data_IF_274977287376
#
_entry.id   IF_274977287376
#
_cell.length_a   1.000
_cell.length_b   1.000
_cell.length_c   1.000
_cell.angle_alpha   90.00
_cell.angle_beta   90.00
_cell.angle_gamma   90.00
#
_symmetry.space_group_name_H-M   'P 1'
#
loop_
_entity.id
_entity.type
_entity.pdbx_description
1 polymer ?
#
# COMPACT_ATOMS: atom_id res chain seq x y z
N UNK A 1 -16.38 -1.02 -15.93
CA UNK A 1 -16.68 0.73 -14.96
C UNK A 1 -15.45 1.34 -14.71
N UNK A 2 -15.78 2.20 -14.79
CA UNK A 2 -14.41 3.14 -14.09
C UNK A 2 -13.95 3.48 -12.93
N UNK A 3 -15.03 3.45 -11.99
CA UNK A 3 -14.45 2.81 -10.22
C UNK A 3 -13.82 1.79 -10.00
N UNK A 4 -14.30 0.92 -10.80
CA UNK A 4 -13.50 -0.32 -10.30
C UNK A 4 -12.62 -0.93 -11.26
N UNK A 5 -11.90 -0.10 -12.24
CA UNK A 5 -10.97 -0.12 -13.11
C UNK A 5 -10.98 -1.27 -13.87
N UNK A 6 -12.02 -1.53 -14.63
CA UNK A 6 -13.08 -2.61 -15.46
C UNK A 6 -12.41 -3.90 -14.68
N UNK A 7 -12.08 -4.08 -13.36
CA UNK A 7 -11.93 -5.19 -12.31
C UNK A 7 -13.26 -5.58 -12.46
N UNK A 8 -13.75 -7.43 -12.67
CA UNK A 8 -15.36 -7.61 -12.42
C UNK A 8 -15.21 -7.70 -10.96
N UNK A 9 -14.07 -8.76 -10.00
CA UNK A 9 -14.71 -8.79 -8.86
C UNK A 9 -15.05 -7.50 -8.05
N UNK A 10 -14.17 -6.22 -8.68
CA UNK A 10 -14.07 -4.89 -7.84
C UNK A 10 -15.23 -4.68 -8.30
N UNK A 11 -15.96 -4.44 -9.17
CA UNK A 11 -16.77 -4.34 -9.45
C UNK A 11 -18.33 -4.66 -8.72
N UNK A 12 -18.59 -6.16 -8.87
CA UNK A 12 -19.12 -7.30 -7.67
C UNK A 12 -19.44 -6.52 -6.66
N UNK A 13 -18.24 -6.76 -5.73
CA UNK A 13 -18.25 -6.13 -4.25
C UNK A 13 -18.29 -5.05 -4.30
N UNK A 14 -18.24 -3.83 -4.72
CA UNK A 14 -18.83 -2.24 -4.99
C UNK A 14 -20.05 -2.39 -5.14
N UNK A 15 -20.64 -3.11 -6.53
CA UNK A 15 -22.58 -3.20 -6.15
C UNK A 15 -23.33 -3.94 -5.10
N UNK A 16 -22.51 -5.26 -4.69
CA UNK A 16 -23.12 -5.89 -3.51
C UNK A 16 -22.65 -5.26 -2.36
N UNK A 17 -21.98 -4.03 -2.17
CA UNK A 17 -22.00 -3.14 -0.92
C UNK A 17 -23.12 -1.93 -0.74
N UNK A 18 -23.52 -1.71 -1.99
CA UNK A 18 -24.29 -0.83 -2.18
C UNK A 18 -25.46 -0.89 -1.73
N UNK A 19 -25.67 -2.37 -2.52
CA UNK A 19 -27.01 -3.20 -2.44
C UNK A 19 -27.24 -3.44 -1.01
N UNK A 20 -26.26 -3.40 -0.26
CA UNK A 20 -26.73 -4.20 1.39
C UNK A 20 -26.47 -2.65 2.21
N UNK A 21 -26.19 -1.23 1.69
CA UNK A 21 -26.48 -0.12 2.24
C UNK A 21 -27.70 0.16 2.29
N UNK A 22 -29.09 -0.64 0.93
CA UNK A 22 -29.90 -0.34 0.50
C UNK A 22 -30.94 -1.20 1.75
N UNK A 23 -30.81 -2.61 1.49
CA UNK A 23 -31.13 -3.95 1.76
C UNK A 23 -31.18 -4.25 3.06
N UNK A 24 -29.74 -3.76 3.87
CA UNK A 24 -29.38 -4.02 5.70
C UNK A 24 -28.96 -2.68 5.77
N UNK A 25 -29.77 -1.67 6.21
CA UNK A 25 -29.05 -0.16 6.26
C UNK A 25 -28.65 -0.29 7.61
N UNK A 26 -29.19 -0.72 8.82
CA UNK A 26 -29.23 -1.20 10.13
C UNK A 26 -27.94 -2.25 10.27
N UNK A 27 -27.39 -2.72 9.58
CA UNK A 27 -26.38 -3.54 9.43
C UNK A 27 -25.11 -2.76 8.75
N UNK A 28 -24.40 -2.86 10.14
CA UNK A 28 -22.65 -1.76 9.87
C UNK A 28 -22.21 -2.67 8.99
N UNK A 29 -21.23 -2.45 8.14
CA UNK A 29 -20.48 -2.99 7.03
C UNK A 29 -19.25 -3.23 7.74
N UNK A 30 -18.37 -2.20 8.67
CA UNK A 30 -17.27 -2.14 9.18
C UNK A 30 -16.34 -2.13 8.45
N UNK A 31 -16.60 -1.68 6.84
CA UNK A 31 -15.53 -1.12 5.50
C UNK A 31 -16.15 0.13 5.17
N UNK A 32 -15.09 0.80 4.67
CA UNK A 32 -14.69 2.10 4.35
C UNK A 32 -14.21 1.73 2.73
N UNK A 33 -15.20 2.51 1.63
CA UNK A 33 -14.82 2.24 0.61
C UNK A 33 -13.77 3.66 0.10
N UNK A 34 -12.58 3.05 -0.33
CA UNK A 34 -11.46 4.34 -0.81
C UNK A 34 -11.45 3.86 -2.53
N UNK A 35 -11.44 5.93 -2.70
CA UNK A 35 -11.42 5.65 -4.56
C UNK A 35 -10.16 6.50 -4.70
N UNK A 36 -9.23 6.21 -5.09
CA UNK A 36 -8.00 6.78 -5.46
C UNK A 36 -7.55 6.97 -6.92
N UNK A 37 -7.36 8.05 -7.48
CA UNK A 37 -6.79 8.63 -8.83
C UNK A 37 -6.23 9.46 -8.87
N UNK A 38 -5.71 10.40 -10.33
CA UNK A 38 -5.52 11.75 -10.40
C UNK A 38 -6.86 12.61 -10.25
N UNK A 39 -6.97 13.94 -10.54
CA UNK A 39 -8.07 14.75 -10.31
C UNK A 39 -8.81 14.81 -11.49
N UNK A 40 -9.96 14.78 -11.40
CA UNK A 40 -10.56 14.70 -13.12
C UNK A 40 -11.23 13.24 -13.34
N UNK A 41 -11.24 12.25 -12.43
CA UNK A 41 -11.45 10.81 -12.94
C UNK A 41 -12.77 10.56 -12.66
N UNK A 42 -13.78 11.48 -11.84
CA UNK A 42 -15.52 10.98 -11.97
C UNK A 42 -15.32 10.87 -10.72
N UNK A 43 -14.63 10.95 -9.18
CA UNK A 43 -14.51 10.93 -7.82
C UNK A 43 -15.69 11.20 -6.91
N UNK A 44 -15.78 12.76 -7.84
CA UNK A 44 -16.96 13.76 -7.30
C UNK A 44 -18.63 13.26 -8.12
N UNK A 45 -18.47 12.86 -9.25
CA UNK A 45 -19.66 12.00 -10.00
C UNK A 45 -20.11 11.47 -9.49
N UNK A 46 -18.76 10.28 -8.58
CA UNK A 46 -19.82 8.71 -7.88
C UNK A 46 -20.42 9.28 -6.66
N UNK A 47 -19.94 10.60 -5.72
CA UNK A 47 -20.41 10.96 -5.19
C UNK A 47 -21.69 11.72 -5.40
N UNK A 48 -22.04 11.81 -6.69
CA UNK A 48 -23.27 12.80 -6.92
C UNK A 48 -24.52 11.78 -7.33
N UNK A 49 -23.85 10.24 -7.73
CA UNK A 49 -24.95 9.57 -8.02
C UNK A 49 -25.38 8.82 -5.99
N UNK A 50 -24.39 8.88 -5.57
CA UNK A 50 -24.68 8.48 -4.01
C UNK A 50 -25.55 9.66 -3.19
N UNK A 51 -25.61 10.68 -3.48
CA UNK A 51 -26.39 11.95 -3.16
C UNK A 51 -27.99 11.93 -3.53
N UNK A 52 -27.86 11.45 -4.78
CA UNK A 52 -29.20 10.93 -5.59
C UNK A 52 -29.94 10.29 -4.96
N UNK A 53 -29.35 9.19 -4.37
CA UNK A 53 -29.81 7.89 -3.96
C UNK A 53 -30.62 7.95 -2.69
N UNK A 54 -29.35 8.45 -1.48
CA UNK A 54 -29.30 8.87 -0.31
C UNK A 54 -30.08 10.43 0.27
N UNK A 55 -29.97 11.44 -0.87
CA UNK A 55 -30.44 12.84 -0.56
C UNK A 55 -29.84 13.39 0.53
N UNK A 56 -30.87 13.72 1.91
CA UNK A 56 -30.37 14.68 2.62
C UNK A 56 -29.66 13.71 3.95
N UNK A 57 -29.68 12.48 3.69
CA UNK A 57 -29.26 11.34 4.51
C UNK A 57 -27.59 10.97 4.08
N UNK A 58 -26.59 12.00 2.80
CA UNK A 58 -26.11 11.71 3.06
C UNK A 58 -24.57 12.63 2.47
N UNK A 59 -23.54 12.89 2.91
CA UNK A 59 -22.97 14.47 2.98
C UNK A 59 -21.44 14.21 2.67
N UNK A 60 -21.05 15.52 1.60
CA UNK A 60 -19.90 15.51 1.17
C UNK A 60 -19.17 16.30 2.22
N UNK A 61 -17.73 15.96 2.44
CA UNK A 61 -16.98 16.97 3.39
C UNK A 61 -15.41 16.79 3.12
N UNK A 62 -15.20 17.91 2.38
CA UNK A 62 -14.21 18.49 2.26
C UNK A 62 -12.82 18.59 3.11
N UNK A 63 -13.18 18.71 4.65
CA UNK A 63 -12.26 19.10 5.92
C UNK A 63 -12.33 17.36 6.22
N UNK A 64 -11.52 16.57 6.55
CA UNK A 64 -11.99 15.30 7.61
C UNK A 64 -11.87 15.71 8.79
N UNK A 65 -11.08 16.82 9.52
CA UNK A 65 -11.51 17.16 10.91
C UNK A 65 -12.85 17.43 11.15
N UNK A 66 -14.08 17.86 10.04
CA UNK A 66 -15.51 17.68 10.74
C UNK A 66 -16.04 15.88 10.89
N UNK A 67 -15.45 15.37 10.15
CA UNK A 67 -15.48 13.70 10.90
C UNK A 67 -14.74 13.14 12.07
N UNK A 68 -13.81 13.10 11.96
CA UNK A 68 -12.41 12.72 12.91
C UNK A 68 -12.45 13.75 14.52
N UNK A 69 -12.54 15.07 14.20
CA UNK A 69 -12.27 16.25 15.23
C UNK A 69 -13.18 16.17 15.89
N UNK A 70 -13.13 16.79 17.06
CA UNK A 70 -14.14 16.84 18.44
C UNK A 70 -15.61 17.25 18.42
N UNK A 71 -15.82 17.95 16.78
CA UNK A 71 -17.00 18.68 16.67
C UNK A 71 -17.59 17.74 15.18
N UNK A 72 -18.02 16.53 15.49
CA UNK A 72 -18.61 15.86 14.48
C UNK A 72 -20.42 15.75 14.05
N UNK A 73 -20.62 16.62 14.25
CA UNK A 73 -22.08 16.98 14.51
C UNK A 73 -23.01 16.24 12.66
N UNK A 74 -21.84 16.34 11.75
CA UNK A 74 -22.16 16.45 10.87
C UNK A 74 -22.60 14.65 10.64
N UNK A 75 -21.72 13.89 11.59
CA UNK A 75 -22.18 12.08 11.63
C UNK A 75 -23.60 12.16 12.03
N UNK A 76 -24.33 13.33 12.75
CA UNK A 76 -25.38 12.89 13.70
C UNK A 76 -26.90 11.99 12.75
N UNK A 77 -27.01 13.02 11.25
CA UNK A 77 -28.00 12.52 10.72
C UNK A 77 -27.92 12.36 9.17
N UNK A 78 -26.29 12.14 8.76
CA UNK A 78 -25.75 11.81 7.84
C UNK A 78 -25.30 9.81 7.51
N UNK A 79 -26.41 8.84 6.32
CA UNK A 79 -25.95 7.54 6.63
C UNK A 79 -24.75 7.39 5.64
N UNK A 80 -24.82 8.10 4.45
CA UNK A 80 -23.31 7.68 3.45
C UNK A 80 -22.37 9.28 4.41
N UNK A 81 -21.27 8.96 4.24
CA UNK A 81 -20.25 10.11 4.32
C UNK A 81 -19.35 10.06 3.57
N UNK A 82 -18.58 11.42 2.50
CA UNK A 82 -17.97 10.99 1.57
C UNK A 82 -17.15 11.93 2.03
N UNK A 83 -15.57 11.47 1.93
CA UNK A 83 -14.56 12.39 2.53
C UNK A 83 -13.87 12.70 1.03
N UNK A 84 -14.09 13.85 0.68
CA UNK A 84 -13.47 14.01 -0.53
C UNK A 84 -11.99 15.03 -0.12
N UNK A 85 -11.11 14.90 -1.14
CA UNK A 85 -9.28 15.17 -0.93
C UNK A 85 -9.05 14.45 0.55
N UNK A 86 -9.64 13.36 0.87
CA UNK A 86 -9.29 12.87 1.99
C UNK A 86 -7.43 12.69 2.20
N UNK A 87 -6.73 12.81 3.11
CA UNK A 87 -5.41 12.27 3.33
C UNK A 87 -5.26 12.10 5.00
N UNK A 88 -4.72 11.48 5.43
CA UNK A 88 -4.61 10.57 6.43
C UNK A 88 -2.76 10.41 6.44
N UNK A 89 -1.74 10.79 5.61
CA UNK A 89 -0.23 10.67 5.34
C UNK A 89 0.19 11.66 6.47
N UNK A 90 0.87 10.45 7.89
CA UNK A 90 1.55 11.50 9.15
C UNK A 90 0.47 11.79 9.87
N UNK A 91 -1.23 11.64 9.82
CA UNK A 91 -2.10 11.58 11.22
C UNK A 91 -2.59 10.76 11.68
N UNK A 92 -1.50 10.14 12.31
CA UNK A 92 -1.95 8.68 12.86
C UNK A 92 -3.19 8.59 13.79
N UNK A 93 -3.35 9.70 14.59
CA UNK A 93 -4.44 9.68 15.49
C UNK A 93 -5.81 10.01 14.48
N UNK A 94 -5.94 10.89 14.19
CA UNK A 94 -6.91 10.96 13.05
C UNK A 94 -7.74 9.73 12.02
N UNK A 95 -6.24 8.81 11.70
CA UNK A 95 -6.54 7.60 11.13
C UNK A 95 -6.93 6.43 12.00
N UNK A 96 -6.74 6.51 13.34
CA UNK A 96 -7.43 5.93 14.06
C UNK A 96 -8.79 6.16 14.71
N UNK A 97 -9.36 7.39 14.76
CA UNK A 97 -10.53 7.79 14.79
C UNK A 97 -11.24 7.44 13.99
N UNK A 98 -10.95 7.11 12.90
CA UNK A 98 -11.58 6.74 11.41
C UNK A 98 -11.82 5.59 11.50
N UNK A 99 -11.32 4.73 11.56
CA UNK A 99 -11.08 2.94 12.26
C UNK A 99 -11.88 2.99 13.06
N UNK A 100 -12.22 3.66 13.82
CA UNK A 100 -12.99 3.28 14.65
C UNK A 100 -14.85 3.98 14.67
N UNK A 101 -14.57 4.60 13.92
CA UNK A 101 -15.66 5.63 13.40
C UNK A 101 -16.67 4.14 12.46
N UNK A 102 -15.51 3.76 11.47
CA UNK A 102 -15.93 2.68 10.79
C UNK A 102 -16.68 1.39 11.36
N UNK A 103 -15.97 1.26 12.33
CA UNK A 103 -16.20 0.10 13.27
C UNK A 103 -17.57 -0.24 14.20
N UNK A 104 -17.36 0.84 15.00
CA UNK A 104 -18.34 0.83 16.08
C UNK A 104 -19.53 0.96 16.09
N UNK A 105 -20.52 0.21 16.80
CA UNK A 105 -21.84 0.46 16.84
C UNK A 105 -22.63 1.83 17.70
N UNK A 106 -21.87 2.46 18.37
CA UNK A 106 -22.00 3.49 18.60
C UNK A 106 -20.92 4.60 18.51
N UNK A 107 -21.35 5.81 18.45
CA UNK A 107 -20.07 6.86 18.37
C UNK A 107 -20.61 8.11 18.95
N UNK A 108 -19.64 8.45 19.92
CA UNK A 108 -19.97 9.43 20.24
C UNK A 108 -20.09 11.18 19.19
N UNK A 109 -21.53 11.79 19.64
CA UNK A 109 -21.19 13.17 18.43
C UNK A 109 -21.33 14.38 19.78
N UNK A 110 -20.40 15.32 19.17
CA UNK A 110 -20.55 16.50 20.27
C UNK A 110 -20.67 17.83 19.37
N UNK A 111 -21.40 18.39 19.76
CA UNK A 111 -21.79 20.05 19.11
C UNK A 111 -21.10 21.06 19.77
N UNK A 112 -21.23 22.30 19.44
CA UNK A 112 -20.62 23.39 20.43
C UNK A 112 -21.53 23.77 21.23
N UNK A 113 -21.13 24.02 22.09
CA UNK A 113 -22.26 24.44 23.38
C UNK A 113 -23.20 23.71 24.10
N UNK A 114 -23.15 22.52 23.39
CA UNK A 114 -24.02 20.98 24.23
C UNK A 114 -23.25 20.11 24.36
N UNK A 115 -23.88 19.40 25.21
CA UNK A 115 -23.29 18.30 26.19
C UNK A 115 -23.36 17.26 24.44
N UNK A 116 -22.26 16.68 24.63
CA UNK A 116 -21.93 14.78 24.08
C UNK A 116 -22.94 14.28 24.27
N UNK A 117 -23.30 13.60 23.07
CA UNK A 117 -24.51 12.09 23.75
C UNK A 117 -23.86 11.08 22.22
N UNK A 118 -24.02 10.18 22.50
CA UNK A 118 -24.11 8.92 22.18
C UNK A 118 -25.00 8.57 21.11
N UNK A 119 -24.99 8.22 19.94
CA UNK A 119 -25.63 8.05 18.66
C UNK A 119 -25.38 6.66 18.23
N UNK A 120 -26.49 5.09 17.69
CA UNK A 120 -26.45 4.12 17.18
C UNK A 120 -25.66 4.62 15.64
N UNK A 121 -24.32 3.65 15.49
CA UNK A 121 -23.63 4.19 14.17
C UNK A 121 -23.89 3.10 12.93
N UNK A 122 -24.86 3.64 11.86
CA UNK A 122 -25.40 2.99 10.73
C UNK A 122 -24.02 3.54 9.59
N UNK A 123 -23.07 4.39 9.59
CA UNK A 123 -22.72 4.88 8.45
C UNK A 123 -22.32 4.37 7.77
N UNK A 124 -22.06 4.46 6.31
CA UNK A 124 -21.09 3.67 5.46
C UNK A 124 -20.85 5.01 4.65
N UNK A 125 -19.22 5.21 5.18
CA UNK A 125 -17.61 5.84 4.84
C UNK A 125 -17.02 5.30 3.38
N UNK A 126 -17.24 6.72 2.69
CA UNK A 126 -16.54 6.56 1.62
C UNK A 126 -15.24 7.68 1.36
N UNK A 127 -14.22 7.10 1.11
CA UNK A 127 -13.07 8.30 0.80
C UNK A 127 -12.55 8.69 -0.54
N UNK A 128 -12.18 9.78 -1.21
CA UNK A 128 -11.60 10.13 -2.07
C UNK A 128 -10.37 10.49 -1.76
N UNK A 129 -9.20 10.22 -3.00
CA UNK A 129 -7.78 10.89 -2.59
C UNK A 129 -7.11 11.25 -3.61
N UNK A 130 -6.43 11.95 -3.91
CA UNK A 130 -6.24 12.41 -5.03
C UNK A 130 -4.32 11.70 -4.86
N UNK A 131 -3.74 11.43 -3.57
CA UNK A 131 -2.57 11.01 -3.05
C UNK A 131 -2.39 9.87 -3.37
N UNK A 132 -0.85 9.39 -3.44
CA UNK A 132 -0.76 8.03 -4.40
C UNK A 132 -0.44 7.06 -2.94
N UNK A 133 -0.42 8.36 -1.63
CA UNK A 133 -0.11 7.43 -0.64
C UNK A 133 -1.66 8.27 0.72
N UNK A 134 -2.55 7.53 0.63
CA UNK A 134 -3.52 7.92 1.34
C UNK A 134 -3.46 7.69 3.15
N UNK A 135 -3.05 6.46 3.33
CA UNK A 135 -2.79 6.45 4.73
C UNK A 135 -1.32 5.27 5.04
N UNK A 136 -0.91 4.88 6.34
CA UNK A 136 -0.32 4.07 7.13
C UNK A 136 -1.34 3.26 7.04
N UNK A 137 -1.25 1.96 6.32
CA UNK A 137 -2.40 0.65 6.14
C UNK A 137 -1.45 -0.46 6.89
N UNK A 138 -1.75 -0.61 7.93
CA UNK A 138 -0.82 -2.16 8.87
C UNK A 138 -1.06 -3.30 7.84
N UNK A 139 -0.12 -4.04 7.88
CA UNK A 139 -0.80 -5.54 7.01
C UNK A 139 -1.94 -5.76 7.64
N UNK A 140 -2.74 -6.02 8.96
CA UNK A 140 -3.30 -6.77 9.05
C UNK A 140 -4.98 -5.62 8.63
N UNK A 141 -5.09 -4.77 8.25
CA UNK A 141 -6.14 -3.77 7.99
C UNK A 141 -6.87 -4.63 7.73
N UNK A 142 -8.35 -4.17 8.09
CA UNK A 142 -10.08 -5.33 7.35
C UNK A 142 -10.68 -3.89 7.20
N UNK A 143 -10.40 -2.52 7.33
CA UNK A 143 -11.81 -1.77 7.71
C UNK A 143 -11.46 -0.50 6.00
N UNK A 144 -10.37 -0.96 5.40
CA UNK A 144 -10.13 -0.49 3.64
C UNK A 144 -10.40 -1.25 2.49
N UNK A 145 -11.56 -1.04 1.59
CA UNK A 145 -11.45 -1.46 0.21
C UNK A 145 -10.73 -0.48 -0.31
N UNK A 146 -10.08 -0.30 -0.85
CA UNK A 146 -9.29 0.65 -1.79
C UNK A 146 -9.47 0.14 -3.64
N UNK A 147 -9.74 1.45 -4.33
CA UNK A 147 -10.16 1.11 -5.58
C UNK A 147 -9.11 2.40 -6.29
N UNK A 148 -8.45 1.91 -7.55
CA UNK A 148 -7.82 2.46 -7.83
C UNK A 148 -8.62 3.05 -9.26
N UNK A 149 -9.33 4.23 -9.59
CA UNK A 149 -10.14 4.36 -10.35
C UNK A 149 -9.68 4.48 -11.71
N UNK A 150 -10.50 4.75 -12.48
CA UNK A 150 -9.59 4.87 -14.09
C UNK A 150 -9.67 5.78 -14.67
N UNK A 151 -8.07 6.46 -15.55
CA UNK A 151 -7.91 7.50 -16.05
C UNK A 151 -8.19 7.46 -17.50
N UNK A 152 -8.87 6.58 -18.20
CA UNK A 152 -9.49 6.56 -19.69
C UNK A 152 -10.07 7.50 -19.93
N UNK A 153 -10.93 7.99 -19.07
CA UNK A 153 -11.75 8.92 -18.73
C UNK A 153 -11.70 10.62 -18.69
N UNK A 154 -10.29 10.90 -17.86
CA UNK A 154 -9.92 11.41 -17.22
C UNK A 154 -9.84 12.94 -17.98
N UNK A 155 -10.67 14.09 -17.48
CA UNK A 155 -10.87 15.13 -17.61
C UNK A 155 -11.52 15.45 -19.15
N UNK A 156 -12.40 14.27 -19.55
CA UNK A 156 -13.41 14.15 -20.57
C UNK A 156 -14.71 14.44 -20.07
N UNK A 157 -14.80 16.17 -20.81
CA UNK A 157 -16.19 16.50 -19.89
C UNK A 157 -17.34 16.42 -20.70
N UNK A 158 -17.36 15.93 -22.00
CA UNK A 158 -18.91 15.28 -22.58
C UNK A 158 -18.60 14.07 -21.97
N UNK A 159 -18.30 13.29 -22.01
CA UNK A 159 -18.68 11.58 -21.45
C UNK A 159 -19.31 12.32 -19.54
N UNK A 160 -18.61 13.38 -18.85
CA UNK A 160 -19.23 13.29 -17.11
C UNK A 160 -20.20 14.26 -17.46
N UNK A 161 -20.73 14.95 -18.36
CA UNK A 161 -21.71 15.82 -18.62
C UNK A 161 -23.03 14.85 -19.25
N UNK A 162 -22.60 13.68 -20.25
CA UNK A 162 -23.43 12.70 -20.26
C UNK A 162 -23.90 11.67 -18.72
N UNK A 163 -22.93 11.78 -18.27
CA UNK A 163 -23.40 10.66 -17.10
C UNK A 163 -23.92 11.87 -15.67
N UNK A 164 -24.30 13.01 -15.97
CA UNK A 164 -24.76 14.57 -15.16
C UNK A 164 -26.14 14.06 -15.27
N UNK A 165 -26.25 14.40 -16.69
CA UNK A 165 -27.95 14.14 -17.73
C UNK A 165 -28.23 12.90 -16.98
N UNK A 166 -27.67 11.57 -17.13
CA UNK A 166 -28.18 10.91 -16.66
C UNK A 166 -28.19 10.70 -15.46
N UNK A 167 -28.05 11.09 -14.08
CA UNK A 167 -28.45 11.09 -12.79
C UNK A 167 -29.11 12.22 -12.45
N UNK A 168 -29.48 13.33 -13.09
CA UNK A 168 -30.20 14.54 -12.83
C UNK A 168 -31.45 14.33 -13.45
N UNK A 169 -31.75 13.43 -14.62
CA UNK A 169 -33.16 12.94 -14.82
C UNK A 169 -33.86 11.89 -13.79
N UNK A 170 -33.17 11.48 -13.16
CA UNK A 170 -33.65 10.13 -12.18
C UNK A 170 -33.86 8.86 -12.89
N UNK A 171 -34.24 9.40 -14.06
CA UNK A 171 -35.09 7.56 -13.80
C UNK A 171 -33.73 6.41 -14.29
N UNK A 172 -32.96 6.60 -14.74
CA UNK A 172 -31.77 5.62 -14.79
C UNK A 172 -31.55 5.68 -13.20
N UNK A 173 -31.41 6.44 -12.14
CA UNK A 173 -31.05 6.28 -10.94
C UNK A 173 -32.37 5.26 -10.35
N UNK A 174 -33.64 5.64 -10.37
CA UNK A 174 -34.72 4.92 -10.05
C UNK A 174 -34.20 2.96 -10.38
N UNK A 175 -34.06 3.03 -11.44
CA UNK A 175 -33.65 1.70 -12.51
C UNK A 175 -32.75 0.57 -12.22
N UNK A 176 -31.50 1.73 -11.08
CA UNK A 176 -30.30 1.15 -10.96
C UNK A 176 -30.64 1.47 -9.00
N UNK A 177 -31.56 1.88 -8.33
CA UNK A 177 -32.31 2.09 -6.96
C UNK A 177 -32.81 -0.17 -7.23
N UNK A 178 -33.73 0.17 -7.78
CA UNK A 178 -34.66 -0.99 -7.95
C UNK A 178 -33.56 -2.00 -8.71
N UNK A 179 -33.26 -1.78 -9.11
CA UNK A 179 -31.19 -3.49 -9.41
C UNK A 179 -30.96 -3.98 -7.97
N UNK A 180 -30.37 -2.11 -7.43
CA UNK A 180 -29.91 -2.82 -6.01
C UNK A 180 -30.80 -3.25 -5.02
N UNK A 181 -31.99 -2.84 -5.01
CA UNK A 181 -33.01 -3.57 -4.29
C UNK A 181 -33.63 -5.01 -4.20
N UNK A 182 -32.87 -5.28 -5.24
CA UNK A 182 -33.26 -7.14 -5.84
C UNK A 182 -32.57 -7.49 -5.99
N UNK A 183 -31.16 -7.36 -5.86
CA UNK A 183 -29.84 -7.80 -6.09
C UNK A 183 -29.62 -9.00 -5.26
N UNK A 184 -29.54 -10.20 -5.11
CA UNK A 184 -29.61 -11.39 -4.12
C UNK A 184 -27.66 -10.86 -3.49
N UNK A 185 -28.15 -10.75 -2.15
CA UNK A 185 -26.87 -10.35 -1.26
C UNK A 185 -26.80 -11.56 -0.60
N UNK A 186 -27.68 -12.13 -0.52
CA UNK A 186 -27.88 -13.27 0.78
C UNK A 186 -26.40 -13.99 1.53
N UNK A 187 -25.38 -14.11 0.22
CA UNK A 187 -23.70 -14.81 1.08
C UNK A 187 -23.05 -13.31 1.03
N UNK A 188 -23.53 -12.38 0.36
CA UNK A 188 -22.60 -10.95 0.62
C UNK A 188 -22.40 -10.65 2.34
N UNK A 189 -20.79 -10.72 2.15
CA UNK A 189 -20.52 -10.16 3.66
C UNK A 189 -19.78 -9.09 3.42
N UNK A 190 -19.71 -7.92 4.03
CA UNK A 190 -19.14 -6.77 3.71
C UNK A 190 -17.59 -6.73 3.87
N UNK A 191 -17.80 -7.45 5.03
CA UNK A 191 -16.46 -7.89 5.89
C UNK A 191 -15.34 -8.59 5.10
N UNK A 192 -15.87 -9.37 4.41
CA UNK A 192 -14.62 -10.09 3.18
C UNK A 192 -14.81 -9.26 2.08
N UNK A 193 -13.81 -8.69 2.73
CA UNK A 193 -13.41 -7.54 1.57
C UNK A 193 -12.47 -8.26 0.39
N UNK A 194 -12.68 -7.86 -0.80
CA UNK A 194 -11.10 -8.09 -1.89
C UNK A 194 -10.33 -7.46 -1.84
N UNK A 195 -8.93 -7.87 -1.95
CA UNK A 195 -7.29 -7.11 -1.47
C UNK A 195 -7.43 -7.08 -3.13
N UNK A 196 -7.73 -5.90 -3.57
CA UNK A 196 -6.82 -5.06 -4.96
C UNK A 196 -5.36 -4.62 -5.14
N UNK A 197 -5.31 -4.95 -6.39
CA UNK A 197 -4.11 -4.31 -6.21
C UNK A 197 -3.55 -2.89 -5.51
N UNK A 198 -4.63 -2.44 -5.80
CA UNK A 198 -4.57 -0.85 -4.88
C UNK A 198 -4.19 -0.74 -3.11
N UNK A 199 -5.16 -1.67 -2.43
CA UNK A 199 -4.66 -2.18 -1.26
C UNK A 199 -2.83 -3.08 -1.40
N UNK A 200 -2.81 -3.63 -1.70
CA UNK A 200 -1.43 -4.21 -2.19
C UNK A 200 -0.25 -3.12 -2.32
N UNK A 201 -0.41 -1.97 -2.61
CA UNK A 201 0.10 -0.92 -3.10
C UNK A 201 0.26 -0.37 -2.12
N UNK A 202 -0.87 0.45 -1.45
CA UNK A 202 -0.74 1.11 0.19
C UNK A 202 -0.13 0.23 1.04
N UNK A 203 -0.39 -0.95 0.96
CA UNK A 203 0.27 -1.02 2.05
C UNK A 203 1.78 -1.35 2.19
N UNK A 204 2.26 -1.59 0.63
CA UNK A 204 3.97 -1.36 0.75
C UNK A 204 4.27 0.21 0.64
N UNK A 205 3.51 0.37 0.06
CA UNK A 205 3.86 2.24 0.26
C UNK A 205 3.83 2.39 1.97
N UNK A 206 3.37 1.95 2.89
CA UNK A 206 3.30 1.94 4.52
C UNK A 206 4.41 1.07 5.07
N UNK A 207 5.28 0.09 4.37
CA UNK A 207 6.13 -0.62 5.45
C UNK A 207 7.10 0.62 5.60
N UNK A 208 8.09 0.45 6.70
CA UNK A 208 8.98 1.18 7.00
C UNK A 208 10.10 0.39 7.44
N UNK A 209 11.21 1.43 7.78
CA UNK A 209 12.60 0.76 8.25
C UNK A 209 12.86 -0.44 7.91
N UNK A 210 13.33 -1.52 8.61
CA UNK A 210 13.83 -2.81 7.98
C UNK A 210 12.93 -3.79 7.49
N UNK A 211 11.55 -3.57 7.40
CA UNK A 211 10.78 -4.17 6.14
C UNK A 211 10.51 -3.46 4.90
N UNK A 212 10.47 -2.38 5.03
CA UNK A 212 10.71 -1.78 3.39
C UNK A 212 11.98 -2.24 2.90
N UNK A 213 13.59 -1.93 3.38
CA UNK A 213 13.93 -2.48 3.35
C UNK A 213 15.02 -3.76 2.60
N UNK A 214 13.85 -4.71 3.32
CA UNK A 214 13.91 -6.16 3.11
C UNK A 214 13.11 -6.09 1.75
N UNK A 215 11.78 -5.64 1.78
CA UNK A 215 11.37 -5.74 0.50
C UNK A 215 12.00 -5.24 -1.10
N UNK A 216 12.60 -4.26 -0.61
CA UNK A 216 13.23 -3.89 -1.65
C UNK A 216 14.71 -4.76 -2.29
N UNK A 217 14.87 -5.18 -1.16
CA UNK A 217 16.30 -6.27 -1.57
C UNK A 217 15.43 -6.99 -2.44
N UNK A 218 14.21 -7.70 -2.18
CA UNK A 218 13.39 -8.45 -2.70
C UNK A 218 12.89 -8.45 -4.22
N UNK A 219 12.83 -7.01 -4.19
CA UNK A 219 11.84 -6.43 -5.97
C UNK A 219 13.21 -6.42 -6.49
N UNK A 220 14.58 -6.09 -5.99
CA UNK A 220 15.90 -5.48 -6.83
C UNK A 220 16.80 -6.64 -6.85
N UNK A 221 16.07 -8.05 -6.27
CA UNK A 221 16.88 -9.35 -6.76
C UNK A 221 18.14 -9.60 -5.96
N UNK A 222 18.53 -8.23 -4.85
CA UNK A 222 19.57 -8.47 -4.41
C UNK A 222 19.65 -6.54 -3.29
N UNK A 223 21.06 -6.93 -2.31
CA UNK A 223 21.16 -6.01 -1.17
C UNK A 223 21.92 -4.80 -2.03
N UNK A 224 21.81 -4.13 -3.02
CA UNK A 224 22.12 -3.38 -3.96
C UNK A 224 22.86 -2.12 -3.34
N UNK A 225 22.16 -1.74 -2.30
CA UNK A 225 22.98 -0.35 -1.29
C UNK A 225 24.46 -0.21 -1.38
N UNK A 226 25.36 -1.07 -1.86
CA UNK A 226 26.43 -1.07 -1.51
C UNK A 226 27.77 -0.46 -1.91
N UNK A 227 28.20 0.42 -1.32
CA UNK A 227 29.33 1.49 -2.06
C UNK A 227 30.80 0.71 -2.86
N UNK A 228 30.87 1.09 -3.90
CA UNK A 228 32.10 0.19 -4.54
C UNK A 228 33.38 0.16 -3.82
N UNK A 229 33.63 0.64 -2.61
CA UNK A 229 34.78 0.28 -1.77
C UNK A 229 34.17 -0.62 -0.83
N UNK A 230 33.16 -1.25 -0.45
CA UNK A 230 32.59 -2.62 -0.11
C UNK A 230 32.14 -4.10 -0.70
N UNK A 231 32.76 -3.89 -1.91
CA UNK A 231 32.54 -5.01 -2.95
C UNK A 231 32.72 -6.42 -2.50
N UNK A 232 33.94 -6.29 -1.76
CA UNK A 232 34.04 -7.45 -1.47
C UNK A 232 33.04 -8.57 -0.22
N UNK A 233 32.23 -8.06 -0.21
CA UNK A 233 30.74 -8.65 1.10
C UNK A 233 29.78 -8.59 0.31
N UNK A 234 29.67 -9.03 -1.37
CA UNK A 234 28.59 -9.34 -1.89
C UNK A 234 28.96 -10.51 -3.05
N UNK A 235 30.20 -10.74 -3.68
CA UNK A 235 30.18 -11.34 -4.57
C UNK A 235 29.48 -12.95 -4.88
N UNK A 236 28.74 -12.71 -3.64
CA UNK A 236 27.78 -14.29 -3.94
C UNK A 236 25.96 -13.73 -4.32
N UNK A 237 26.20 -12.56 -4.54
CA UNK A 237 24.76 -11.71 -4.70
C UNK A 237 24.05 -12.59 -6.13
N UNK A 238 24.36 -12.38 -7.30
CA UNK A 238 24.74 -12.81 -8.52
C UNK A 238 23.89 -14.01 -8.68
N UNK A 239 24.05 -15.03 -7.77
CA UNK A 239 23.57 -16.59 -7.65
C UNK A 239 21.97 -16.54 -6.57
N UNK A 240 21.23 -15.23 -5.98
CA UNK A 240 20.75 -15.45 -5.01
C UNK A 240 19.37 -15.94 -5.83
N UNK A 241 19.08 -15.69 -7.26
CA UNK A 241 17.74 -16.38 -7.83
C UNK A 241 17.36 -17.99 -7.15
N UNK A 242 18.44 -18.70 -7.69
CA UNK A 242 17.83 -20.15 -7.26
C UNK A 242 18.36 -20.44 -5.87
N UNK A 243 19.62 -20.37 -5.78
CA UNK A 243 20.63 -21.11 -4.45
C UNK A 243 20.75 -19.95 -3.23
N UNK A 244 20.34 -20.83 -2.24
CA UNK A 244 20.78 -19.99 -0.97
C UNK A 244 22.07 -19.27 -0.50
N UNK A 245 21.96 -18.03 -0.04
CA UNK A 245 23.15 -17.19 0.02
C UNK A 245 23.57 -17.07 1.58
N UNK A 246 24.47 -16.96 1.61
CA UNK A 246 25.60 -16.27 3.13
C UNK A 246 25.25 -14.74 2.95
N UNK A 247 24.82 -13.75 3.65
CA UNK A 247 24.91 -12.45 4.39
C UNK A 247 25.37 -12.73 5.58
N UNK A 248 26.48 -11.41 6.34
CA UNK A 248 26.96 -11.69 7.16
C UNK A 248 26.32 -10.44 7.85
N UNK A 249 25.71 -10.78 9.25
CA UNK A 249 25.29 -9.45 9.78
C UNK A 249 25.63 -7.90 9.81
N UNK A 250 27.29 -7.97 9.79
CA UNK A 250 27.55 -6.85 9.88
C UNK A 250 27.29 -6.31 8.68
N UNK A 251 27.39 -6.79 6.98
CA UNK A 251 26.80 -6.20 6.26
C UNK A 251 25.85 -6.13 5.48
N UNK A 252 24.88 -6.71 6.18
CA UNK A 252 23.32 -6.39 6.29
C UNK A 252 22.74 -4.94 7.19
N UNK A 253 23.78 -4.71 8.22
CA UNK A 253 23.25 -3.42 9.00
C UNK A 253 24.30 -2.87 8.17
N UNK A 254 25.31 -2.65 7.57
CA UNK A 254 25.81 -1.85 6.72
C UNK A 254 24.74 -1.03 5.71
N UNK A 255 24.25 -2.59 4.74
CA UNK A 255 23.31 -2.24 3.80
C UNK A 255 22.35 -1.16 4.22
N UNK A 256 21.86 -1.77 4.91
CA UNK A 256 20.51 -1.08 5.86
C UNK A 256 20.55 0.32 6.60
N UNK A 257 21.71 0.05 7.11
CA UNK A 257 22.21 1.53 7.53
C UNK A 257 22.58 2.99 5.81
N UNK A 258 22.92 2.48 5.49
CA UNK A 258 22.83 3.26 4.10
C UNK A 258 21.86 3.68 3.53
N UNK A 259 21.26 2.18 3.06
CA UNK A 259 19.82 2.87 2.89
C UNK A 259 18.74 3.94 3.64
N UNK A 260 19.21 3.51 5.18
CA UNK A 260 18.11 4.20 5.83
C UNK A 260 18.99 6.08 5.68
N UNK A 261 19.55 6.33 5.65
CA UNK A 261 20.86 7.46 5.32
C UNK A 261 19.88 8.20 4.20
N UNK A 262 19.85 7.41 3.08
CA UNK A 262 19.27 7.70 1.75
C UNK A 262 18.19 8.27 1.73
N UNK A 263 17.39 7.60 2.19
CA UNK A 263 15.89 7.73 2.75
C UNK A 263 15.74 8.86 4.01
N UNK A 264 16.41 10.00 4.67
CA UNK A 264 16.27 10.80 5.41
C UNK A 264 15.37 10.08 6.97
N UNK A 265 15.64 8.73 7.15
CA UNK A 265 14.99 8.18 8.15
C UNK A 265 15.52 8.19 9.58
N UNK A 266 16.88 7.88 9.30
CA UNK A 266 17.94 7.71 10.41
C UNK A 266 16.98 7.09 11.91
N UNK A 267 16.59 5.50 11.52
CA UNK A 267 16.60 4.42 12.22
C UNK A 267 17.69 3.76 12.47
N UNK A 268 17.97 3.72 13.96
CA UNK A 268 19.47 2.97 13.95
C UNK A 268 18.92 1.29 14.48
N UNK A 269 19.05 0.43 13.79
CA UNK A 269 18.17 -1.03 14.17
C UNK A 269 19.99 -1.45 14.91
N UNK A 270 19.89 -2.03 16.22
CA UNK A 270 20.73 -2.56 17.03
C UNK A 270 21.19 -4.37 16.00
N UNK A 271 22.02 -5.13 16.43
CA UNK A 271 22.41 -6.38 15.78
C UNK A 271 21.22 -7.66 16.12
N UNK A 272 21.24 -7.29 17.49
CA UNK A 272 20.29 -8.02 17.89
C UNK A 272 18.62 -7.90 17.93
N UNK A 273 18.20 -7.07 17.14
CA UNK A 273 17.00 -6.78 17.00
C UNK A 273 17.22 -7.30 15.40
N UNK A 274 17.85 -7.42 14.21
CA UNK A 274 18.03 -7.87 13.44
C UNK A 274 17.61 -9.13 13.48
N UNK A 275 17.97 -10.03 14.19
CA UNK A 275 17.50 -11.39 14.60
C UNK A 275 16.14 -11.67 14.29
N UNK A 276 15.30 -11.02 15.12
CA UNK A 276 14.07 -10.75 15.63
C UNK A 276 13.43 -10.61 14.44
N UNK A 277 13.66 -9.52 13.42
CA UNK A 277 13.04 -9.30 12.16
C UNK A 277 13.71 -10.21 10.97
N UNK A 278 14.82 -10.66 11.15
CA UNK A 278 14.60 -11.59 9.75
C UNK A 278 14.16 -12.99 10.10
N UNK A 279 14.02 -13.37 11.26
CA UNK A 279 13.21 -14.51 11.39
C UNK A 279 11.41 -14.25 11.36
N UNK A 280 10.73 -12.80 11.73
CA UNK A 280 9.40 -12.71 11.08
C UNK A 280 9.29 -12.84 9.86
N UNK A 281 10.51 -12.21 8.63
CA UNK A 281 10.44 -11.76 7.34
C UNK A 281 10.53 -12.97 6.67
N UNK A 282 11.49 -13.79 7.10
CA UNK A 282 12.37 -14.78 6.21
C UNK A 282 12.56 -16.40 7.33
N UNK A 283 11.21 -16.83 7.98
CA UNK A 283 11.41 -17.56 8.73
C UNK A 283 12.60 -19.18 8.27
N UNK A 284 12.83 -18.92 7.32
CA UNK A 284 14.24 -19.96 6.64
C UNK A 284 14.96 -19.60 6.47
N UNK A 285 15.33 -18.57 7.56
CA UNK A 285 16.72 -17.77 7.29
C UNK A 285 17.72 -18.64 8.75
N UNK A 286 18.90 -18.97 8.06
CA UNK A 286 19.42 -20.09 9.28
C UNK A 286 20.48 -18.76 9.66
N UNK A 287 20.39 -19.08 10.73
CA UNK A 287 22.08 -18.26 11.86
C UNK A 287 22.83 -19.06 12.10
N UNK A 288 24.38 -18.47 11.03
CA UNK A 288 25.16 -19.48 10.85
C UNK A 288 26.87 -18.59 10.95
N UNK A 289 27.36 -19.54 11.63
CA UNK A 289 28.97 -18.80 11.26
C UNK A 289 29.40 -19.12 10.24
N UNK A 290 29.77 -18.76 9.34
CA UNK A 290 30.76 -18.77 7.74
C UNK A 290 31.98 -18.28 7.72
N UNK A 291 32.91 -19.61 7.34
CA UNK A 291 34.16 -18.74 6.17
C UNK A 291 34.14 -18.68 5.28
N UNK A 292 33.89 -17.45 3.98
CA UNK A 292 34.38 -17.84 2.70
C UNK A 292 35.89 -17.51 2.52
N UNK A 293 36.02 -17.68 1.39
CA UNK A 293 37.34 -16.89 1.08
C UNK A 293 37.43 -15.62 1.04
N UNK A 294 36.91 -14.92 0.81
CA UNK A 294 36.95 -13.48 0.84
C UNK A 294 36.85 -12.65 2.03
N UNK A 295 36.60 -13.60 3.67
CA UNK A 295 36.73 -13.15 4.89
C UNK A 295 38.16 -13.84 5.54
N UNK A 296 38.77 -13.02 5.80
CA UNK A 296 40.20 -13.35 6.83
C UNK A 296 39.68 -14.30 7.91
N UNK A 297 38.47 -13.95 8.69
CA UNK A 297 37.72 -14.49 9.91
C UNK A 297 36.40 -14.68 9.61
N UNK A 298 35.96 -15.93 10.35
CA UNK A 298 34.98 -16.41 10.09
C UNK A 298 33.51 -15.28 10.88
N UNK A 299 32.54 -14.99 10.45
CA UNK A 299 31.88 -14.04 10.29
C UNK A 299 30.20 -14.67 10.42
N UNK A 300 29.82 -14.18 11.81
CA UNK A 300 28.00 -14.78 11.52
C UNK A 300 27.50 -13.53 11.10
N UNK A 301 26.23 -14.48 10.45
CA UNK A 301 25.37 -13.99 9.75
C UNK A 301 24.57 -14.86 9.46
N UNK A 302 23.50 -14.91 8.01
CA UNK A 302 22.79 -15.55 8.09
C UNK A 302 22.31 -16.08 6.36
N UNK A 303 22.42 -17.45 6.71
CA UNK A 303 21.87 -18.33 5.15
C UNK A 303 20.71 -17.80 5.13
N UNK A 304 20.32 -17.12 3.79
CA UNK A 304 18.91 -16.89 3.38
C UNK A 304 18.78 -18.13 2.32
N UNK A 305 17.55 -18.10 1.72
CA UNK A 305 16.94 -19.50 0.89
C UNK A 305 16.85 -18.56 -0.35
N UNK A 306 16.80 -19.26 -1.73
CA UNK A 306 16.93 -18.42 -2.73
C UNK A 306 15.58 -17.69 -2.58
N UNK A 307 15.83 -16.66 -3.72
CA UNK A 307 14.85 -15.43 -4.06
C UNK A 307 13.43 -15.53 -3.66
N UNK A 308 12.78 -16.31 -4.62
CA UNK A 308 11.56 -17.15 -4.92
C UNK A 308 11.34 -17.31 -3.48
N UNK A 309 12.01 -18.57 -2.70
CA UNK A 309 11.52 -18.65 -1.43
C UNK A 309 11.53 -17.47 -0.64
N UNK A 310 12.35 -16.81 -0.51
CA UNK A 310 12.43 -15.64 0.45
C UNK A 310 11.10 -14.74 -0.27
N UNK A 311 11.16 -14.81 -1.22
CA UNK A 311 9.37 -13.81 -1.68
C UNK A 311 8.22 -14.58 -1.31
N UNK A 312 7.87 -15.47 -1.32
CA UNK A 312 7.23 -16.50 -1.19
C UNK A 312 7.02 -16.36 0.93
N UNK A 313 8.19 -16.33 1.49
CA UNK A 313 8.04 -16.07 2.69
C UNK A 313 7.38 -15.02 3.26
N UNK A 314 7.92 -13.87 2.28
CA UNK A 314 7.46 -12.49 2.70
C UNK A 314 5.97 -12.11 2.71
N UNK A 315 5.93 -13.06 1.28
CA UNK A 315 4.15 -12.80 1.00
C UNK A 315 3.05 -13.86 2.00
N UNK A 316 4.30 -14.64 2.44
CA UNK A 316 2.92 -14.94 3.85
C UNK A 316 3.33 -14.21 4.96
N UNK A 317 4.39 -13.74 5.36
CA UNK A 317 4.21 -12.53 5.96
C UNK A 317 3.29 -11.29 5.99
N UNK A 318 3.21 -10.99 4.87
CA UNK A 318 2.71 -9.80 4.49
C UNK A 318 1.11 -9.62 4.32
N UNK A 319 0.74 -11.16 3.92
CA UNK A 319 -0.96 -11.61 3.92
C UNK A 319 -1.51 -11.54 2.53
N UNK A 320 -0.72 -11.45 2.03
CA UNK A 320 -1.26 -11.12 0.13
C UNK A 320 -0.09 -11.80 -0.79
N UNK A 321 -0.14 -12.46 -1.78
CA UNK A 321 0.28 -12.43 -3.39
C UNK A 321 1.36 -10.72 -3.51
N UNK A 322 2.61 -10.72 -4.02
CA UNK A 322 2.72 -9.38 -4.23
C UNK A 322 3.37 -9.43 -5.88
N UNK A 323 3.18 -8.66 -6.47
CA UNK A 323 3.45 -8.39 -8.00
C UNK A 323 4.46 -8.38 -8.37
N UNK A 324 5.56 -8.94 -8.08
CA UNK A 324 7.29 -8.84 -7.67
C UNK A 324 7.49 -8.91 -9.63
N UNK A 325 8.74 -7.41 -9.85
CA UNK A 325 8.77 -7.34 -11.19
C UNK A 325 9.75 -8.55 -11.52
N UNK A 326 9.42 -9.06 -12.67
CA UNK A 326 9.83 -10.41 -13.59
C UNK A 326 11.47 -9.95 -13.92
N UNK A 327 12.18 -11.14 -13.78
CA UNK A 327 13.77 -11.61 -14.18
C UNK A 327 13.42 -11.81 -15.31
N UNK A 328 14.15 -10.83 -16.18
CA UNK A 328 14.41 -11.38 -17.73
C UNK A 328 15.43 -11.92 -18.01
N UNK A 329 16.10 -13.37 -18.11
CA UNK A 329 17.08 -13.38 -18.45
C UNK A 329 18.28 -12.13 -19.12
N UNK A 330 17.43 -11.61 -20.07
CA UNK A 330 18.10 -10.52 -20.86
C UNK A 330 18.81 -9.74 -19.82
N UNK A 331 17.87 -9.51 -19.12
CA UNK A 331 17.67 -7.97 -18.12
C UNK A 331 19.07 -8.23 -16.96
N UNK A 332 18.86 -9.14 -16.40
CA UNK A 332 20.59 -10.06 -15.79
C UNK A 332 21.81 -10.11 -16.62
N UNK A 333 21.40 -10.67 -17.78
CA UNK A 333 22.68 -10.71 -18.80
C UNK A 333 23.19 -9.21 -18.80
N UNK A 334 22.30 -8.41 -19.40
CA UNK A 334 23.00 -7.11 -19.55
C UNK A 334 23.11 -6.22 -18.44
N UNK A 335 22.63 -6.31 -17.24
CA UNK A 335 23.33 -5.87 -15.99
C UNK A 335 24.90 -6.69 -15.42
N UNK A 336 25.05 -7.98 -15.45
CA UNK A 336 26.32 -8.33 -15.48
C UNK A 336 26.75 -8.01 -16.15
N UNK A 337 26.91 -7.54 -17.80
CA UNK A 337 27.89 -7.37 -18.91
C UNK A 337 28.27 -5.29 -19.02
N UNK A 338 27.18 -4.81 -18.18
CA UNK A 338 26.94 -3.40 -17.89
C UNK A 338 28.32 -3.51 -16.76
N UNK A 339 28.03 -4.06 -15.77
CA UNK A 339 29.13 -4.25 -14.49
C UNK A 339 30.30 -4.80 -14.70
N UNK A 340 31.09 -5.39 -15.68
CA UNK A 340 31.77 -6.44 -16.28
C UNK A 340 32.67 -5.07 -16.91
N UNK A 341 32.11 -4.47 -17.53
CA UNK A 341 32.56 -3.23 -18.49
C UNK A 341 32.96 -2.15 -17.37
N UNK A 342 32.44 -1.80 -16.38
CA UNK A 342 32.66 -0.69 -15.79
C UNK A 342 33.66 -1.36 -14.63
N UNK A 343 34.04 -2.16 -14.52
CA UNK A 343 35.22 -2.84 -14.13
C UNK A 343 36.27 -2.86 -14.56
N UNK A 344 36.15 -3.47 -15.70
CA UNK A 344 37.63 -3.13 -16.53
C UNK A 344 37.71 -1.78 -17.07
N UNK A 345 37.27 -0.70 -17.37
CA UNK A 345 37.51 0.70 -17.40
C UNK A 345 37.55 1.21 -15.70
N UNK A 346 37.52 0.65 -14.36
CA UNK A 346 37.90 1.10 -13.56
C UNK A 346 39.48 0.82 -13.01
N UNK A 347 39.78 -0.59 -13.58
CA UNK A 347 41.36 -1.05 -13.59
C UNK A 347 41.87 -0.36 -14.21
N UNK A 348 41.43 -0.60 -15.55
CA UNK A 348 42.69 0.43 -16.60
C UNK A 348 42.91 2.19 -16.10
N UNK A 349 42.08 2.84 -15.68
CA UNK A 349 42.14 4.00 -14.85
C UNK A 349 43.07 3.53 -13.69
N UNK A 350 43.05 2.69 -12.67
CA UNK A 350 43.43 2.70 -11.97
C UNK A 350 45.37 2.44 -11.91
N UNK A 351 45.47 1.59 -13.16
CA UNK A 351 46.52 1.21 -13.87
C UNK A 351 47.47 2.61 -14.29
N UNK A 352 46.98 2.90 -14.93
CA UNK A 352 47.06 4.37 -15.63
C UNK A 352 47.06 5.35 -14.21
N UNK A 353 46.91 5.63 -13.17
CA UNK A 353 47.32 6.44 -12.03
C UNK A 353 48.42 6.28 -11.78
N UNK A 354 48.51 4.46 -11.23
CA UNK A 354 50.00 3.61 -10.63
C UNK A 354 51.27 4.44 -12.11
N UNK A 355 50.64 3.89 -13.08
CA UNK A 355 51.90 4.45 -13.84
C UNK A 355 52.30 6.01 -13.57
N UNK A 356 51.15 7.16 -13.85
CA UNK A 356 51.40 8.52 -13.67
C UNK A 356 52.40 8.67 -12.41
N UNK A 357 52.17 7.65 -11.14
CA UNK A 357 53.10 7.84 -9.70
C UNK A 357 54.72 7.36 -10.12
N UNK A 358 54.80 6.43 -10.90
CA UNK A 358 56.17 5.96 -11.02
C UNK A 358 56.94 7.10 -11.74
N UNK A 359 56.17 7.62 -12.79
CA UNK A 359 57.11 8.56 -12.96
C UNK A 359 57.58 9.73 -12.99
N UNK A 360 56.65 9.78 -11.34
CA UNK A 360 57.69 11.53 -10.78
C UNK A 360 58.37 11.19 -9.58
#
# INVERSE_FOLDING_TARGET
SIISNNNQQSYDYLIQYLAHAIQKAEDKPGVAIVLLSDSGCGKGTFYTLLNKIWGRSSIEVNDVKHIIGNFNAALQNNFIVFMDEALFKGNHEGMERLKNLITEKTIRVEKKYMQAYDIESFHRFFAASNSEHFAHIPIDDRRFCFYRVSNQYKQNLDYFEKIHQLIENGHQVQGFLHYLQHLDIKTFNPRSRIITQEHIDQRIKSLKGFERFWYEALQNHGFSFISTSHRLLTTDNIDWLEKPFFVATETLLLCFNQYDRQSQRYESIQSQQISKIIKKLCPDANAIKHKSQTFEKEKRGYRLPGLFRARQLFETYFGCKIDWMQITDTEIKLEIEAERIAESEQEIMLDAYHESLDET
#
